data_IF_992632938214
#
_entry.id   IF_992632938214
#
_cell.length_a   1.000
_cell.length_b   1.000
_cell.length_c   1.000
_cell.angle_alpha   90.00
_cell.angle_beta   90.00
_cell.angle_gamma   90.00
#
_symmetry.space_group_name_H-M   'P 1'
#
loop_
_entity.id
_entity.type
_entity.pdbx_description
1 polymer ?
#
# COMPACT_ATOMS: atom_id res chain seq x y z
N UNK A 1 47.11 -13.88 13.69
CA UNK A 1 46.36 -12.89 14.00
C UNK A 1 44.83 -13.38 13.74
N UNK A 2 44.16 -13.64 14.85
CA UNK A 2 42.63 -14.31 14.13
C UNK A 2 41.83 -12.86 14.10
N UNK A 3 41.62 -12.34 12.96
CA UNK A 3 40.82 -10.93 12.70
C UNK A 3 39.26 -12.02 13.38
N UNK A 4 38.75 -11.78 14.21
CA UNK A 4 37.16 -12.13 14.66
C UNK A 4 36.93 -11.27 14.72
N UNK A 5 36.97 -10.50 13.27
CA UNK A 5 35.25 -9.59 12.59
C UNK A 5 34.09 -10.19 13.28
N UNK A 6 33.34 -9.31 13.83
CA UNK A 6 31.95 -10.15 14.28
C UNK A 6 31.17 -10.83 13.14
N UNK A 7 30.80 -11.70 12.33
CA UNK A 7 30.03 -11.77 11.26
C UNK A 7 28.78 -11.26 11.19
N UNK A 8 28.80 -10.61 10.38
CA UNK A 8 27.71 -9.22 10.24
C UNK A 8 26.75 -10.35 9.43
N UNK A 9 26.12 -10.79 9.91
CA UNK A 9 24.87 -11.69 9.58
C UNK A 9 24.35 -10.65 8.61
N UNK A 10 24.76 -10.41 7.44
CA UNK A 10 24.13 -9.38 6.37
C UNK A 10 22.33 -9.68 6.64
N UNK A 11 21.60 -8.91 6.87
CA UNK A 11 20.10 -9.12 6.72
C UNK A 11 19.59 -9.47 5.08
N UNK A 12 19.01 -10.29 4.96
CA UNK A 12 18.98 -10.90 3.32
C UNK A 12 17.68 -10.59 3.61
N UNK A 13 16.99 -9.48 2.74
CA UNK A 13 15.63 -8.85 2.37
C UNK A 13 15.36 -9.08 1.59
N UNK A 14 13.97 -9.84 0.87
CA UNK A 14 13.33 -9.77 -0.34
C UNK A 14 12.48 -8.62 -0.52
N UNK A 15 11.81 -8.31 -1.28
CA UNK A 15 10.88 -7.21 -1.85
C UNK A 15 10.21 -7.88 -2.29
N UNK A 16 8.55 -8.34 -2.49
CA UNK A 16 7.57 -8.71 -3.08
C UNK A 16 6.41 -7.67 -3.48
N UNK A 17 6.44 -7.51 -4.65
CA UNK A 17 4.89 -6.59 -5.42
C UNK A 17 4.00 -7.24 -5.25
N UNK A 18 2.64 -6.45 -4.67
CA UNK A 18 1.47 -7.30 -5.12
C UNK A 18 0.53 -5.86 -5.60
N UNK A 19 0.09 -6.26 -6.38
CA UNK A 19 -1.30 -5.59 -7.48
C UNK A 19 -2.60 -5.83 -6.88
N UNK A 20 -3.26 -5.62 -6.41
CA UNK A 20 -4.87 -5.06 -6.33
C UNK A 20 -5.46 -5.03 -7.04
N UNK A 21 -5.86 -5.67 -8.34
CA UNK A 21 -6.82 -5.26 -9.30
C UNK A 21 -8.30 -4.81 -8.77
N UNK A 22 -8.87 -3.37 -8.94
CA UNK A 22 -9.74 -2.32 -8.92
C UNK A 22 -10.81 -2.88 -9.79
N UNK A 23 -11.79 -3.99 -9.98
CA UNK A 23 -12.28 -4.26 -11.43
C UNK A 23 -13.71 -3.16 -11.06
N UNK A 24 -14.50 -3.00 -9.91
CA UNK A 24 -15.32 -2.17 -9.66
C UNK A 24 -15.59 -0.99 -10.02
N UNK A 25 -14.86 0.03 -10.89
CA UNK A 25 -14.81 1.16 -10.93
C UNK A 25 -15.00 2.21 -9.67
N UNK A 26 -14.05 1.65 -8.78
CA UNK A 26 -14.02 2.92 -7.67
C UNK A 26 -12.69 4.17 -7.80
N UNK A 27 -13.89 5.45 -7.57
CA UNK A 27 -13.25 6.59 -7.71
C UNK A 27 -12.93 6.80 -6.88
N UNK A 28 -12.89 7.07 -5.81
CA UNK A 28 -11.81 7.23 -4.67
C UNK A 28 -10.91 6.85 -4.31
N UNK A 29 -9.71 7.26 -3.18
CA UNK A 29 -7.99 6.64 -2.87
C UNK A 29 -8.86 5.24 -1.55
N UNK A 30 -9.68 5.94 -0.79
CA UNK A 30 -9.90 5.53 0.16
C UNK A 30 -10.91 4.23 -0.27
N UNK A 31 -11.91 4.43 -1.34
CA UNK A 31 -12.46 3.13 -2.04
C UNK A 31 -11.55 1.84 -2.73
N UNK A 32 -10.29 2.43 -3.52
CA UNK A 32 -9.71 1.29 -4.01
C UNK A 32 -8.93 0.76 -2.61
N UNK A 33 -8.23 1.49 -1.33
CA UNK A 33 -8.23 0.84 -0.88
C UNK A 33 -8.69 -0.25 0.06
N UNK A 34 -9.99 0.18 0.00
CA UNK A 34 -11.02 -0.75 0.79
C UNK A 34 -11.31 -2.07 -0.19
N UNK A 35 -11.31 -1.93 -1.35
CA UNK A 35 -11.30 -2.94 -2.22
C UNK A 35 -10.08 -3.82 -2.43
N UNK A 36 -8.77 -3.41 -2.07
CA UNK A 36 -7.66 -4.08 -1.92
C UNK A 36 -7.54 -4.88 -0.99
N UNK A 37 -7.83 -4.21 0.53
CA UNK A 37 -7.80 -4.95 1.54
C UNK A 37 -8.89 -6.64 1.53
N UNK A 38 -9.97 -5.93 0.79
CA UNK A 38 -11.20 -6.96 0.49
C UNK A 38 -10.64 -8.01 -0.59
N UNK A 39 -9.92 -7.99 -1.27
CA UNK A 39 -8.96 -8.61 -2.47
C UNK A 39 -7.75 -9.40 -1.66
N UNK A 40 -7.39 -8.94 -1.02
CA UNK A 40 -6.39 -9.16 0.33
C UNK A 40 -6.59 -10.73 0.86
N UNK A 41 -7.97 -10.22 1.16
CA UNK A 41 -8.46 -11.12 2.56
C UNK A 41 -9.62 -12.59 1.66
N UNK A 42 -9.24 -12.31 0.29
CA UNK A 42 -9.97 -13.05 -0.49
C UNK A 42 -8.60 -14.05 -1.43
N UNK A 43 -7.67 -13.60 -1.62
CA UNK A 43 -6.96 -14.04 -2.15
C UNK A 43 -6.74 -13.32 -3.44
N UNK A 44 -6.82 -12.35 -4.13
CA UNK A 44 -7.02 -11.94 -5.25
C UNK A 44 -5.97 -10.99 -5.52
N UNK A 45 -5.04 -11.60 -5.72
CA UNK A 45 -3.78 -10.39 -6.27
C UNK A 45 -3.16 -10.81 -6.69
N UNK A 46 -2.19 -10.50 -7.52
CA UNK A 46 -1.05 -10.53 -8.59
C UNK A 46 0.05 -10.62 -7.82
N UNK A 47 1.43 -10.96 -7.76
CA UNK A 47 2.19 -11.02 -7.35
C UNK A 47 3.57 -10.70 -8.43
N UNK A 48 4.51 -9.98 -8.12
CA UNK A 48 5.91 -10.06 -8.88
C UNK A 48 7.08 -9.82 -8.46
N UNK A 49 8.21 -10.45 -8.88
CA UNK A 49 9.38 -10.32 -8.15
C UNK A 49 10.24 -9.24 -8.20
N UNK A 50 9.43 -8.24 -9.50
CA UNK A 50 10.44 -7.01 -9.96
C UNK A 50 9.44 -6.04 -10.29
N UNK A 51 9.45 -4.82 -10.37
CA UNK A 51 8.89 -3.62 -10.24
C UNK A 51 7.71 -4.20 -11.28
N UNK A 52 6.25 -4.16 -11.79
CA UNK A 52 5.85 -4.21 -12.97
C UNK A 52 5.63 -3.24 -13.31
N UNK A 53 5.86 -3.39 -14.68
CA UNK A 53 4.71 -2.35 -15.51
C UNK A 53 3.48 -2.25 -16.10
N UNK A 54 2.75 -1.57 -15.44
CA UNK A 54 1.26 -1.36 -15.51
C UNK A 54 0.98 -0.28 -16.23
N UNK A 55 -0.19 -0.80 -17.18
CA UNK A 55 -0.44 0.20 -18.34
C UNK A 55 -1.13 1.23 -17.51
N UNK A 56 -1.07 2.61 -18.02
CA UNK A 56 -1.50 3.75 -17.76
C UNK A 56 -3.19 3.54 -17.38
N UNK A 57 -4.08 2.17 -17.87
CA UNK A 57 -5.19 2.22 -17.99
C UNK A 57 -5.21 0.92 -16.91
N UNK A 58 -4.40 0.87 -15.72
CA UNK A 58 -4.75 -0.08 -14.71
C UNK A 58 -4.99 -0.13 -13.57
N UNK A 59 -6.25 0.00 -13.62
CA UNK A 59 -7.13 0.03 -12.13
C UNK A 59 -6.63 -0.63 -11.01
N UNK A 60 -6.04 0.15 -9.92
CA UNK A 60 -5.84 -1.07 -8.47
C UNK A 60 -4.91 -0.33 -7.70
N UNK A 61 -4.38 -0.82 -6.82
CA UNK A 61 -3.62 -0.59 -5.61
C UNK A 61 -2.23 -1.68 -6.08
N UNK A 62 -0.83 -0.74 -6.34
CA UNK A 62 0.56 -1.71 -5.98
C UNK A 62 0.70 -1.12 -4.82
N UNK A 63 1.87 -2.37 -4.26
CA UNK A 63 2.63 -1.99 -3.33
C UNK A 63 3.87 -2.96 -2.92
N UNK A 64 4.77 -2.79 -2.53
CA UNK A 64 5.69 -3.64 -2.10
C UNK A 64 5.68 -3.77 -0.60
N UNK A 65 6.80 -5.05 -0.26
CA UNK A 65 6.94 -5.25 1.24
C UNK A 65 8.23 -6.15 0.86
N UNK A 66 8.55 -5.39 2.16
CA UNK A 66 10.37 -5.75 1.88
C UNK A 66 9.98 -6.60 3.49
N UNK A 67 10.87 -8.13 2.93
CA UNK A 67 10.34 -8.97 4.05
C UNK A 67 12.18 -10.15 3.90
N UNK A 68 11.73 -11.10 5.10
CA UNK A 68 12.75 -12.00 4.97
C UNK A 68 13.15 -12.81 4.16
N UNK A 69 14.30 -13.29 3.24
CA UNK A 69 14.65 -14.23 2.44
C UNK A 69 13.53 -16.03 2.70
N UNK A 70 13.61 -16.19 3.53
CA UNK A 70 12.65 -17.29 3.59
C UNK A 70 11.24 -16.77 4.32
N UNK A 71 10.83 -15.79 4.54
CA UNK A 71 9.59 -15.49 5.00
C UNK A 71 8.39 -16.37 3.77
N UNK A 72 7.40 -17.07 4.58
CA UNK A 72 6.30 -17.68 4.02
C UNK A 72 5.40 -16.33 3.03
N UNK A 73 5.00 -16.87 2.00
CA UNK A 73 3.60 -16.22 1.21
C UNK A 73 2.30 -15.45 2.27
N UNK A 74 2.02 -16.24 3.61
CA UNK A 74 0.84 -15.76 4.48
C UNK A 74 1.20 -14.66 4.97
N UNK A 75 2.71 -14.50 5.72
CA UNK A 75 3.16 -13.73 6.31
C UNK A 75 3.47 -12.35 5.91
N UNK A 76 4.02 -13.02 4.19
CA UNK A 76 4.10 -11.51 3.58
C UNK A 76 2.86 -10.90 3.00
N UNK A 77 1.66 -11.68 2.57
CA UNK A 77 0.64 -11.07 2.50
C UNK A 77 -0.06 -10.44 3.55
N UNK A 78 -0.12 -10.90 5.17
CA UNK A 78 -0.45 -10.39 6.25
C UNK A 78 0.16 -9.08 6.44
N UNK A 79 1.78 -8.93 6.10
CA UNK A 79 2.30 -7.00 6.04
C UNK A 79 1.39 -6.85 5.31
N UNK A 80 1.66 -7.44 4.17
CA UNK A 80 0.82 -6.15 2.95
C UNK A 80 -0.96 -5.39 3.39
N UNK A 81 -1.69 -6.51 4.09
CA UNK A 81 -2.65 -6.24 4.57
C UNK A 81 -2.61 -5.17 5.66
N UNK A 82 -1.81 -5.18 6.45
CA UNK A 82 -1.57 -4.31 7.40
C UNK A 82 -1.19 -2.85 6.58
N UNK A 83 0.08 -3.20 6.14
CA UNK A 83 0.06 -1.51 5.13
C UNK A 83 -1.22 -0.97 4.59
N UNK A 84 -1.95 -1.87 3.80
CA UNK A 84 -3.02 -1.67 3.02
C UNK A 84 -4.04 -0.92 4.15
N UNK A 85 -4.06 -1.54 5.19
CA UNK A 85 -5.10 -1.11 6.21
C UNK A 85 -4.69 0.33 6.74
N UNK A 86 -3.19 0.69 7.08
CA UNK A 86 -2.50 2.08 7.08
C UNK A 86 -2.90 3.18 6.75
N UNK A 87 -2.53 2.60 4.89
CA UNK A 87 -2.76 3.57 4.21
C UNK A 87 -4.43 3.82 4.21
N UNK A 88 -5.51 3.35 4.48
CA UNK A 88 -6.44 3.48 4.50
C UNK A 88 -6.66 4.40 5.35
N UNK A 89 -6.82 4.22 6.74
CA UNK A 89 -6.81 4.99 7.85
C UNK A 89 -5.63 6.62 7.62
N UNK A 90 -5.12 6.59 6.97
CA UNK A 90 -4.23 7.74 6.40
C UNK A 90 -4.51 8.32 5.31
N UNK A 91 -5.27 7.61 4.23
CA UNK A 91 -6.35 8.31 3.39
C UNK A 91 -7.58 8.97 3.78
N UNK A 92 -8.68 8.31 4.63
CA UNK A 92 -9.69 8.90 5.27
C UNK A 92 -9.32 9.99 5.77
N UNK A 93 -8.35 9.87 6.57
CA UNK A 93 -7.73 11.58 7.52
C UNK A 93 -7.20 12.66 6.36
N UNK A 94 -6.45 11.72 5.33
CA UNK A 94 -6.26 13.10 4.62
C UNK A 94 -7.70 13.55 3.51
N UNK A 95 -9.00 13.06 3.02
CA UNK A 95 -9.97 13.48 2.83
C UNK A 95 -10.66 14.02 3.40
N UNK A 96 -10.91 13.59 4.90
CA UNK A 96 -11.51 14.51 5.69
C UNK A 96 -11.10 15.80 6.28
N UNK A 97 -9.74 16.55 6.25
CA UNK A 97 -8.87 17.10 6.40
C UNK A 97 -9.29 18.36 5.21
N UNK A 98 -8.93 17.70 3.77
CA UNK A 98 -9.51 18.28 2.78
C UNK A 98 -10.84 18.70 2.72
N UNK A 99 -11.45 17.96 3.00
CA UNK A 99 -13.17 18.40 3.11
C UNK A 99 -13.40 19.68 3.84
N UNK A 100 -12.64 19.79 5.12
CA UNK A 100 -12.81 20.48 6.35
C UNK A 100 -12.05 21.71 5.52
N UNK A 101 -11.44 22.08 5.18
CA UNK A 101 -9.84 23.30 4.34
C UNK A 101 -11.19 23.65 3.24
N UNK A 102 -11.82 22.77 2.31
CA UNK A 102 -12.85 23.13 1.47
C UNK A 102 -13.79 24.04 2.32
N UNK A 103 -13.98 23.25 3.35
CA UNK A 103 -15.87 24.12 3.71
C UNK A 103 -14.88 25.40 4.44
N UNK A 104 -14.18 25.85 5.05
CA UNK A 104 -13.51 26.95 5.76
C UNK A 104 -13.34 28.14 4.33
N UNK A 105 -12.84 27.53 3.44
CA UNK A 105 -12.60 28.31 2.24
C UNK A 105 -14.05 29.10 1.64
N UNK A 106 -14.52 27.84 1.41
CA UNK A 106 -16.25 28.20 1.12
C UNK A 106 -16.87 29.21 2.28
N UNK A 107 -16.69 29.52 2.86
CA UNK A 107 -17.45 29.84 4.31
C UNK A 107 -16.61 31.73 4.47
N UNK A 108 -15.17 31.73 4.21
CA UNK A 108 -14.96 32.94 4.12
C UNK A 108 -15.75 34.12 2.81
N UNK A 109 -16.33 35.41 3.82
CA UNK A 109 -16.96 36.38 2.52
C UNK A 109 -16.04 36.66 1.77
N UNK A 110 -16.67 36.72 0.84
CA UNK A 110 -16.21 37.51 -0.59
C UNK A 110 -15.67 38.76 -0.14
N UNK A 111 -14.49 39.43 0.27
CA UNK A 111 -14.08 40.79 0.43
C UNK A 111 -14.39 41.51 -1.17
N UNK A 112 -15.14 42.30 -1.11
CA UNK A 112 -15.36 43.23 -1.97
C UNK A 112 -14.91 44.84 -1.79
#
# INVERSE_FOLDING_TARGET
>A
MSDDYPEVSQWQLSTTWFYFPCFRGYRTYVERLESAIHDADNLHYAIYQYVPFLSPHSWGILIYIHHAVDSGLPTILAIARGELVRLLVIARRIEEEGARSTREQSCLPSSR
#
